data_IF_888145521649
#
_entry.id   IF_888145521649
#
_cell.length_a   1.000
_cell.length_b   1.000
_cell.length_c   1.000
_cell.angle_alpha   90.00
_cell.angle_beta   90.00
_cell.angle_gamma   90.00
#
_symmetry.space_group_name_H-M   'P 1'
#
loop_
_entity.id
_entity.type
_entity.pdbx_description
1 polymer ?
#
# COMPACT_ATOMS: atom_id res chain seq x y z
N UNK A 1 5.75 10.54 -16.28
CA UNK A 1 6.97 10.32 -15.29
C UNK A 1 7.17 11.14 -14.45
N UNK A 2 7.18 10.92 -13.21
CA UNK A 2 7.72 12.22 -12.28
C UNK A 2 8.79 11.91 -11.57
N UNK A 3 9.71 12.71 -11.33
CA UNK A 3 10.53 11.96 -9.95
C UNK A 3 10.73 12.65 -8.97
N UNK A 4 10.68 11.84 -7.66
CA UNK A 4 11.26 12.10 -6.22
C UNK A 4 12.69 12.13 -5.50
N UNK A 5 12.81 12.98 -4.77
CA UNK A 5 14.22 12.24 -4.02
C UNK A 5 13.50 11.34 -2.86
N UNK A 6 14.04 10.55 -2.89
CA UNK A 6 14.51 9.83 -1.24
C UNK A 6 15.46 9.87 -0.44
N UNK A 7 16.00 9.72 0.68
CA UNK A 7 16.93 9.27 1.60
C UNK A 7 17.57 7.66 1.53
N UNK A 8 18.74 7.40 1.40
CA UNK A 8 18.87 6.29 0.78
C UNK A 8 20.21 6.12 1.67
N UNK A 9 21.02 5.41 3.20
CA UNK A 9 22.06 5.80 3.65
C UNK A 9 22.51 6.51 3.95
N UNK A 10 21.83 7.86 3.85
CA UNK A 10 21.67 9.16 4.35
C UNK A 10 22.36 9.96 2.99
N UNK A 11 21.93 9.56 2.19
CA UNK A 11 22.03 10.50 0.55
C UNK A 11 20.75 10.59 -0.06
N UNK A 12 20.68 11.69 -0.60
CA UNK A 12 19.24 11.91 -1.56
C UNK A 12 19.48 11.32 -2.76
N UNK A 13 18.70 10.49 -3.26
CA UNK A 13 18.39 10.07 -4.34
C UNK A 13 17.33 10.39 -5.27
N UNK A 14 17.32 10.63 -7.01
CA UNK A 14 16.36 11.06 -7.57
C UNK A 14 15.33 9.48 -8.15
N UNK A 15 14.52 9.54 -7.84
CA UNK A 15 13.35 7.96 -8.21
C UNK A 15 12.83 8.30 -9.35
N UNK A 16 13.06 7.79 -10.64
CA UNK A 16 11.57 8.17 -11.34
C UNK A 16 10.71 7.15 -10.98
N UNK A 17 9.55 8.05 -10.96
CA UNK A 17 8.47 7.23 -10.33
C UNK A 17 7.24 7.02 -11.04
N UNK A 18 6.00 6.15 -10.69
CA UNK A 18 4.52 6.64 -11.05
C UNK A 18 3.67 6.99 -9.80
N UNK A 19 3.59 8.32 -9.71
CA UNK A 19 2.92 8.98 -9.30
C UNK A 19 1.47 8.95 -8.99
N UNK A 20 1.16 8.90 -7.84
CA UNK A 20 -0.95 8.35 -7.67
C UNK A 20 -0.78 9.96 -6.61
N UNK A 21 -1.51 10.84 -7.12
CA UNK A 21 -1.87 12.28 -6.12
C UNK A 21 -2.85 11.38 -4.87
N UNK A 22 -3.17 11.92 -4.05
CA UNK A 22 -3.65 11.29 -2.53
C UNK A 22 -4.83 12.26 -2.38
N UNK A 23 -6.23 12.43 -2.57
CA UNK A 23 -7.07 13.26 -2.18
C UNK A 23 -6.71 13.98 -0.63
N UNK A 24 -6.55 12.96 0.16
CA UNK A 24 -5.79 13.63 1.45
C UNK A 24 -4.58 14.11 1.43
N UNK A 25 -3.94 14.32 0.47
CA UNK A 25 -2.71 15.42 -0.24
C UNK A 25 -1.05 14.40 -0.24
N UNK A 26 -0.44 15.15 -0.92
CA UNK A 26 0.91 14.55 -1.58
C UNK A 26 0.99 13.41 -2.42
N UNK A 27 1.08 12.53 -2.44
CA UNK A 27 1.09 11.18 -3.49
C UNK A 27 1.56 9.75 -2.90
N UNK A 28 1.20 8.51 -3.35
CA UNK A 28 1.89 7.92 -3.46
C UNK A 28 2.68 7.18 -4.65
N UNK A 29 3.70 6.89 -4.76
CA UNK A 29 4.56 6.52 -5.13
C UNK A 29 5.02 4.92 -5.41
N UNK A 30 4.99 4.48 -7.29
CA UNK A 30 6.17 3.15 -7.68
C UNK A 30 6.81 3.64 -8.68
N UNK A 31 8.35 3.31 -7.98
CA UNK A 31 9.42 3.01 -8.57
C UNK A 31 9.83 2.57 -9.92
N UNK A 32 10.12 3.23 -10.96
CA UNK A 32 9.97 2.29 -12.32
C UNK A 32 11.11 1.71 -12.62
N UNK A 33 12.04 1.98 -12.15
CA UNK A 33 13.38 1.23 -12.57
C UNK A 33 14.57 1.24 -11.93
N UNK A 34 15.39 0.77 -11.98
CA UNK A 34 16.44 0.41 -10.72
C UNK A 34 17.45 1.85 -10.64
N UNK A 35 17.69 2.48 -9.45
CA UNK A 35 18.38 3.34 -8.94
C UNK A 35 19.75 3.07 -8.07
N UNK A 36 20.71 2.79 -8.67
CA UNK A 36 21.83 2.37 -7.86
C UNK A 36 21.90 1.48 -6.51
N UNK A 37 21.62 0.81 -5.72
CA UNK A 37 21.33 -0.02 -4.52
C UNK A 37 19.51 -0.35 -4.59
N UNK A 38 18.69 0.48 -4.97
CA UNK A 38 17.62 0.70 -5.10
C UNK A 38 17.01 -0.16 -6.01
N UNK A 39 16.15 -0.99 -6.02
CA UNK A 39 15.34 -2.03 -7.00
C UNK A 39 13.87 -1.12 -7.70
N UNK A 40 13.94 -1.87 -8.75
CA UNK A 40 12.28 -1.46 -9.21
C UNK A 40 11.27 -1.98 -8.14
N UNK A 41 10.16 -1.43 -8.47
CA UNK A 41 9.05 -1.71 -7.41
C UNK A 41 8.97 -1.05 -6.23
N UNK A 42 10.36 -0.09 -5.32
CA UNK A 42 10.29 0.59 -4.53
C UNK A 42 8.70 1.22 -4.33
N UNK A 43 8.43 1.36 -3.33
CA UNK A 43 6.67 1.96 -2.93
C UNK A 43 7.28 2.89 -1.58
N UNK A 44 6.22 4.25 -2.00
CA UNK A 44 7.61 5.40 -1.44
C UNK A 44 5.60 6.22 -0.81
N UNK A 45 5.50 6.81 -0.05
CA UNK A 45 4.63 7.96 0.34
C UNK A 45 5.63 9.28 0.34
N UNK A 46 4.71 10.34 -0.37
CA UNK A 46 5.25 11.81 -0.78
C UNK A 46 3.96 12.51 0.81
N UNK A 47 4.62 13.19 1.38
CA UNK A 47 3.39 14.18 2.09
C UNK A 47 3.09 15.63 1.47
N UNK A 48 3.56 15.55 0.43
CA UNK A 48 3.64 17.25 0.03
C UNK A 48 4.51 17.57 -1.08
N UNK A 49 4.25 18.56 -2.31
CA UNK A 49 5.16 18.12 -3.18
C UNK A 49 6.50 19.27 -2.52
N UNK A 50 8.02 18.31 -3.29
CA UNK A 50 8.80 18.87 -2.58
C UNK A 50 9.74 18.11 -1.32
N UNK A 51 8.18 17.26 -0.65
CA UNK A 51 9.08 16.71 0.53
C UNK A 51 9.27 15.44 0.00
N UNK A 52 10.84 14.49 0.44
CA UNK A 52 10.83 13.68 0.45
C UNK A 52 10.28 12.16 0.71
N UNK A 53 10.23 11.51 -0.43
CA UNK A 53 9.32 10.20 -0.32
C UNK A 53 10.01 9.07 0.84
N UNK A 54 9.09 8.35 1.46
CA UNK A 54 9.12 7.75 2.83
C UNK A 54 8.57 6.25 2.45
N UNK A 55 9.62 5.73 2.12
CA UNK A 55 9.03 3.76 2.06
C UNK A 55 8.42 3.37 3.34
N UNK A 56 7.37 3.08 3.36
CA UNK A 56 6.85 2.50 4.49
C UNK A 56 6.80 1.72 5.02
N UNK A 57 6.99 1.53 6.35
CA UNK A 57 7.66 -0.02 6.87
C UNK A 57 6.54 -0.70 7.43
N UNK A 58 6.29 -2.25 6.97
CA UNK A 58 5.38 -3.14 7.14
C UNK A 58 5.37 -3.21 8.67
N UNK A 59 5.94 -3.17 9.33
CA UNK A 59 5.21 -3.22 11.43
C UNK A 59 3.85 -2.09 11.44
N UNK A 60 4.38 -0.89 10.63
CA UNK A 60 3.64 0.20 10.90
C UNK A 60 2.05 0.42 10.12
N UNK A 61 2.30 -0.48 8.90
CA UNK A 61 0.97 -1.10 7.88
C UNK A 61 -0.01 -1.86 8.53
N UNK A 62 0.98 -2.79 9.33
CA UNK A 62 -0.04 -3.82 9.78
C UNK A 62 -0.34 -3.41 11.42
N UNK A 63 0.04 -2.58 11.77
CA UNK A 63 -0.66 -2.05 12.91
C UNK A 63 -1.56 -0.67 12.82
N UNK A 64 -1.23 0.12 11.63
CA UNK A 64 -2.55 0.58 11.18
C UNK A 64 -3.37 0.12 10.54
N UNK A 65 -3.75 -1.12 10.20
CA UNK A 65 -4.13 -2.10 9.54
C UNK A 65 -5.35 -2.82 10.38
N UNK A 66 -4.56 -3.00 11.49
CA UNK A 66 -5.48 -3.52 12.58
C UNK A 66 -5.79 -2.36 13.44
N UNK A 67 -6.09 -1.30 13.15
CA UNK A 67 -6.52 -0.13 14.00
C UNK A 67 -7.50 -0.11 13.27
N UNK A 68 -7.71 0.04 11.67
CA UNK A 68 -8.87 0.21 10.94
C UNK A 68 -9.98 -1.39 11.38
N UNK A 69 -9.45 -2.44 11.31
CA UNK A 69 -9.99 -3.45 11.18
C UNK A 69 -10.64 -3.77 12.96
N UNK A 70 -10.46 -2.62 14.47
CA UNK A 70 -10.91 -3.16 15.41
C UNK A 70 -12.55 -2.91 15.16
N UNK A 71 -12.94 -2.18 14.59
CA UNK A 71 -14.42 -2.30 14.33
C UNK A 71 -14.88 -3.02 13.28
N UNK A 72 -16.42 -3.47 13.27
CA UNK A 72 -16.32 -4.65 12.01
C UNK A 72 -16.64 -3.67 10.80
N UNK A 73 -17.49 -2.68 11.18
CA UNK A 73 -17.51 -2.20 9.48
C UNK A 73 -16.35 -1.65 8.94
N UNK A 74 -15.16 -0.81 9.73
CA UNK A 74 -13.90 -1.09 9.15
C UNK A 74 -13.24 -2.14 8.85
N UNK A 75 -13.20 -3.23 9.64
CA UNK A 75 -12.54 -4.46 9.10
C UNK A 75 -13.02 -4.76 7.96
N UNK A 76 -14.88 -5.08 6.97
CA UNK A 76 -15.12 -5.67 6.46
C UNK A 76 -15.14 -4.83 4.93
N UNK A 77 -14.53 -2.98 5.21
CA UNK A 77 -14.15 -2.13 4.46
C UNK A 77 -13.16 -2.58 4.07
N UNK A 78 -12.05 -2.89 4.84
CA UNK A 78 -10.35 -2.67 4.90
C UNK A 78 -10.61 -4.04 3.90
N UNK A 79 -11.31 -5.40 4.30
CA UNK A 79 -10.90 -6.53 3.89
C UNK A 79 -11.35 -6.56 1.91
N UNK A 80 -12.23 -5.67 1.64
CA UNK A 80 -13.15 -5.27 0.63
C UNK A 80 -11.88 -4.48 -0.36
N UNK A 81 -11.09 -3.76 0.43
CA UNK A 81 -10.16 -2.79 -0.34
C UNK A 81 -8.95 -3.78 -0.61
N UNK A 82 -9.13 -4.26 0.72
CA UNK A 82 -7.35 -5.15 -0.22
C UNK A 82 -7.72 -6.13 -1.27
N UNK A 83 -8.54 -6.88 -0.87
CA UNK A 83 -9.27 -8.01 -2.27
C UNK A 83 -8.92 -7.21 -3.08
N UNK A 84 -9.94 -5.80 -3.77
CA UNK A 84 -9.48 -5.42 -5.12
C UNK A 84 -8.06 -4.89 -5.20
N UNK A 85 -7.06 -4.28 -4.14
CA UNK A 85 -5.85 -4.20 -4.10
C UNK A 85 -5.30 -5.45 -4.90
N UNK A 86 -5.29 -6.45 -4.29
CA UNK A 86 -5.16 -7.98 -5.11
C UNK A 86 -5.34 -8.06 -6.14
N UNK A 87 -6.48 -7.96 -6.80
CA UNK A 87 -7.34 -8.35 -7.77
C UNK A 87 -6.38 -7.15 -8.92
N UNK A 88 -6.45 -6.50 -8.43
CA UNK A 88 -5.43 -4.74 -9.44
C UNK A 88 -4.33 -5.52 -9.49
N UNK A 89 -3.34 -5.53 -8.63
CA UNK A 89 -1.67 -6.09 -8.41
C UNK A 89 -2.01 -7.29 -9.86
N UNK A 90 -2.89 -8.03 -9.57
CA UNK A 90 -2.79 -9.35 -10.27
C UNK A 90 -2.70 -9.34 -11.85
N UNK A 91 -3.81 -8.14 -12.15
CA UNK A 91 -4.31 -7.60 -13.26
C UNK A 91 -3.27 -6.86 -13.95
N UNK A 92 -1.76 -6.53 -13.00
CA UNK A 92 -0.27 -6.01 -13.55
C UNK A 92 0.25 -6.84 -14.66
N UNK A 93 0.69 -8.25 -14.62
CA UNK A 93 0.94 -9.09 -15.61
C UNK A 93 0.25 -9.16 -17.03
N UNK A 94 1.40 -9.38 -17.99
CA UNK A 94 2.44 -9.39 -17.76
C UNK A 94 3.59 -7.70 -17.51
N UNK A 95 2.75 -6.95 -18.04
CA UNK A 95 2.96 -5.75 -17.42
C UNK A 95 2.14 -4.86 -17.06
N UNK A 96 2.25 -4.03 -16.53
CA UNK A 96 1.54 -2.61 -16.14
C UNK A 96 1.02 -1.77 -17.47
N UNK A 97 -0.17 -1.39 -17.29
CA UNK A 97 -1.04 -1.02 -18.44
C UNK A 97 -1.52 -0.04 -18.02
N UNK A 98 -2.30 1.28 -18.52
CA UNK A 98 -2.71 2.24 -18.21
C UNK A 98 -4.24 1.76 -17.58
N UNK A 99 -4.87 0.90 -18.13
CA UNK A 99 -6.78 1.12 -17.48
C UNK A 99 -5.94 0.62 -16.50
N UNK A 100 -4.97 -0.53 -15.06
CA UNK A 100 -4.68 -0.76 -14.40
C UNK A 100 -4.45 0.50 -13.79
N UNK A 101 -3.63 1.20 -14.07
CA UNK A 101 -2.93 2.54 -13.43
C UNK A 101 -4.68 3.33 -12.97
N UNK A 102 -5.37 3.22 -13.66
CA UNK A 102 -6.73 4.03 -13.62
C UNK A 102 -7.52 3.34 -12.50
N UNK A 103 -7.46 2.12 -12.53
CA UNK A 103 -7.73 1.22 -11.33
C UNK A 103 -7.60 1.06 -9.94
N UNK A 104 -6.16 1.56 -9.98
CA UNK A 104 -5.68 1.87 -8.89
C UNK A 104 -5.74 3.24 -8.27
N UNK A 105 -5.61 4.24 -9.18
CA UNK A 105 -6.36 5.75 -8.96
C UNK A 105 -8.02 5.47 -8.38
N UNK A 106 -8.56 4.59 -8.95
CA UNK A 106 -10.10 4.72 -8.27
C UNK A 106 -10.31 3.52 -6.93
N UNK A 107 -9.07 2.75 -6.73
CA UNK A 107 -9.17 2.20 -5.43
C UNK A 107 -8.79 3.17 -4.62
N UNK A 108 -7.94 4.15 -4.64
CA UNK A 108 -7.24 5.33 -3.51
C UNK A 108 -8.61 6.03 -3.59
N UNK A 109 -9.30 7.15 -4.49
CA UNK A 109 -10.51 7.63 -4.04
C UNK A 109 -11.30 7.23 -3.61
N UNK A 110 -11.76 5.85 -3.91
CA UNK A 110 -12.83 4.89 -2.99
C UNK A 110 -12.41 4.66 -1.30
N UNK A 111 -10.66 4.50 -1.47
CA UNK A 111 -10.72 4.35 0.22
C UNK A 111 -10.52 5.58 0.95
N UNK A 112 -10.34 7.19 0.18
CA UNK A 112 -10.40 7.95 0.69
C UNK A 112 -11.77 8.19 1.31
N UNK A 113 -13.01 8.47 0.26
CA UNK A 113 -14.35 8.30 0.42
C UNK A 113 -14.97 7.34 1.79
N UNK A 114 -14.24 6.07 1.70
CA UNK A 114 -14.96 5.35 2.81
C UNK A 114 -14.21 6.00 4.30
N UNK A 115 -12.50 6.34 4.10
CA UNK A 115 -11.67 6.99 5.23
C UNK A 115 -12.98 8.27 6.00
N UNK A 116 -13.64 8.40 5.32
CA UNK A 116 -14.51 10.11 5.91
C UNK A 116 -15.92 9.74 6.15
N UNK A 117 -16.43 8.46 6.05
CA UNK A 117 -18.07 7.41 6.64
C UNK A 117 -17.24 6.60 7.66
N UNK A 118 -16.07 6.47 7.75
CA UNK A 118 -15.70 5.74 8.73
C UNK A 118 -15.17 6.03 9.66
N UNK A 119 -14.92 6.98 9.84
CA UNK A 119 -14.42 7.93 10.97
C UNK A 119 -12.99 7.63 11.47
N UNK A 120 -12.38 7.16 10.36
CA UNK A 120 -11.38 6.23 10.57
C UNK A 120 -10.16 6.73 11.65
N UNK A 121 -9.35 6.05 12.46
CA UNK A 121 -8.71 6.61 13.40
C UNK A 121 -7.46 7.38 12.33
N UNK A 122 -6.73 8.76 13.23
CA UNK A 122 -6.00 8.96 12.46
C UNK A 122 -4.68 9.09 12.82
N UNK A 123 -4.40 8.03 12.35
CA UNK A 123 -2.64 7.47 12.51
C UNK A 123 -2.03 7.94 11.11
N UNK A 124 -0.14 8.09 11.04
CA UNK A 124 0.07 8.66 10.20
C UNK A 124 -0.13 8.36 9.37
N UNK A 125 -0.89 7.34 8.52
CA UNK A 125 -1.65 7.16 7.48
C UNK A 125 -3.24 6.63 7.58
N UNK A 126 -3.47 7.70 6.59
CA UNK A 126 -5.09 7.12 7.22
C UNK A 126 -5.85 6.11 5.59
N UNK A 127 -6.56 5.87 5.97
CA UNK A 127 -6.99 4.76 4.89
C UNK A 127 -7.27 4.88 3.25
N UNK A 128 -6.96 6.05 3.08
CA UNK A 128 -6.45 6.10 1.34
C UNK A 128 -4.97 5.73 1.42
N UNK A 129 -3.87 6.42 2.56
CA UNK A 129 -2.70 6.04 2.22
C UNK A 129 -2.18 4.72 2.82
N UNK A 130 -2.93 3.91 3.64
CA UNK A 130 -2.56 2.79 3.63
C UNK A 130 -2.80 1.60 2.71
N UNK A 131 -4.12 1.67 2.09
CA UNK A 131 -4.47 1.21 1.22
C UNK A 131 -3.89 1.54 0.05
N UNK A 132 -3.58 2.37 -0.91
CA UNK A 132 -2.04 2.89 -1.50
C UNK A 132 -0.90 2.17 -1.50
N UNK A 133 -0.43 2.49 -0.06
CA UNK A 133 0.92 1.85 -0.11
C UNK A 133 0.84 0.02 -0.31
N UNK A 134 -0.18 -0.89 0.35
CA UNK A 134 -0.69 -1.59 0.10
C UNK A 134 -0.38 -2.34 -1.04
N UNK A 135 -1.53 -1.84 -1.84
CA UNK A 135 -1.76 -2.10 -3.19
C UNK A 135 -0.40 -1.69 -3.77
N UNK A 136 0.51 -0.90 -4.08
CA UNK A 136 1.43 -0.18 -4.69
C UNK A 136 2.98 -2.20 -4.01
N UNK A 137 2.75 -2.42 -2.76
CA UNK A 137 3.87 -2.80 -2.78
C UNK A 137 3.26 -4.69 -3.18
N UNK A 138 1.45 -4.83 -3.15
CA UNK A 138 0.88 -5.76 -4.18
C UNK A 138 1.50 -5.69 -5.64
N UNK A 139 1.07 -4.91 -6.39
CA UNK A 139 1.68 -4.42 -7.84
C UNK A 139 3.22 -4.89 -7.87
N UNK A 140 4.35 -4.39 -7.34
CA UNK A 140 5.93 -4.15 -6.43
C UNK A 140 5.90 -6.04 -6.91
N UNK A 141 5.18 -6.58 -5.95
CA UNK A 141 5.26 -8.33 -5.64
C UNK A 141 5.19 -9.35 -6.72
N UNK A 142 3.70 -8.70 -7.66
CA UNK A 142 3.70 -9.36 -9.07
C UNK A 142 4.83 -9.02 -10.06
N UNK A 143 4.65 -7.98 -10.24
CA UNK A 143 6.06 -7.13 -10.93
C UNK A 143 7.58 -7.90 -10.85
N UNK A 144 8.07 -8.13 -9.85
CA UNK A 144 9.59 -8.34 -9.01
C UNK A 144 9.15 -9.82 -9.51
N UNK A 145 8.63 -10.79 -9.02
CA UNK A 145 8.56 -12.22 -9.08
C UNK A 145 7.64 -12.85 -9.89
N UNK A 146 8.01 -13.08 -10.99
CA UNK A 146 6.95 -13.97 -12.14
C UNK A 146 7.63 -15.36 -12.14
N UNK A 147 7.15 -14.99 -10.64
CA UNK A 147 7.59 -17.04 -10.34
C UNK A 147 6.09 -17.76 -10.61
N UNK A 148 6.14 -18.83 -10.96
CA UNK A 148 4.90 -19.34 -11.55
C UNK A 148 4.55 -20.37 -10.11
N UNK A 149 5.51 -20.52 -8.97
CA UNK A 149 4.93 -21.80 -7.88
C UNK A 149 4.52 -20.08 -6.54
N UNK A 150 5.03 -19.31 -6.51
CA UNK A 150 4.80 -18.42 -5.38
C UNK A 150 4.24 -17.20 -6.22
N UNK A 151 3.16 -16.82 -5.97
CA UNK A 151 2.32 -15.06 -6.28
C UNK A 151 3.15 -14.35 -4.72
N UNK A 152 3.81 -13.62 -4.85
CA UNK A 152 4.05 -12.64 -3.76
C UNK A 152 2.95 -11.76 -3.60
N UNK A 153 2.07 -11.21 -4.57
CA UNK A 153 1.22 -10.71 -4.03
C UNK A 153 0.16 -11.47 -3.01
N UNK A 154 -0.03 -13.08 -3.42
CA UNK A 154 -1.16 -13.41 -2.52
C UNK A 154 -0.73 -14.26 -0.85
N UNK A 155 0.84 -14.09 -1.04
CA UNK A 155 1.38 -14.17 0.47
C UNK A 155 1.55 -12.64 1.13
N UNK A 156 1.19 -11.53 0.44
CA UNK A 156 1.63 -10.17 1.32
C UNK A 156 0.12 -10.28 1.71
N UNK A 157 -1.22 -10.52 0.83
CA UNK A 157 -2.05 -10.67 1.06
C UNK A 157 -2.79 -11.47 2.12
N UNK A 158 -2.51 -12.51 2.24
CA UNK A 158 -3.08 -13.34 3.61
C UNK A 158 -1.92 -12.75 4.70
N UNK A 159 -0.63 -12.28 4.49
CA UNK A 159 -0.07 -11.82 5.86
C UNK A 159 -0.91 -10.64 6.38
N UNK A 160 -1.88 -9.62 5.75
CA UNK A 160 -2.46 -8.64 5.92
C UNK A 160 -3.24 -9.23 6.18
N UNK A 161 -4.38 -10.00 6.08
CA UNK A 161 -5.53 -11.04 6.71
C UNK A 161 -4.97 -11.05 8.20
N UNK A 162 -4.11 -12.25 8.25
CA UNK A 162 -3.43 -12.76 9.23
C UNK A 162 -3.44 -11.51 10.23
N UNK A 163 -2.91 -10.44 10.42
CA UNK A 163 -2.41 -9.24 10.97
C UNK A 163 -4.00 -8.59 11.44
N UNK A 164 -5.27 -8.76 10.99
CA UNK A 164 -6.44 -7.87 11.25
C UNK A 164 -7.20 -9.11 12.71
N UNK A 165 -7.18 -7.99 13.91
CA UNK A 165 -7.34 -8.58 15.15
C UNK A 165 -9.15 -9.27 14.57
N UNK A 166 -9.06 -10.75 15.14
CA UNK A 166 -10.75 -11.19 15.37
C UNK A 166 -11.93 -10.02 15.99
N UNK A 167 -12.80 -10.01 15.04
CA UNK A 167 -13.82 -9.42 15.29
C UNK A 167 -14.79 -9.80 16.65
N UNK A 168 -14.62 -10.72 17.17
CA UNK A 168 -14.77 -11.23 18.44
C UNK A 168 -13.84 -10.68 19.78
N UNK A 169 -12.51 -10.25 19.26
CA UNK A 169 -12.22 -9.85 20.53
C UNK A 169 -11.56 -10.76 21.89
N UNK A 170 -11.48 -12.26 21.10
CA UNK A 170 -10.53 -13.18 21.53
C UNK A 170 -8.92 -13.25 21.12
N UNK A 171 -8.38 -12.16 22.43
CA UNK A 171 -6.76 -11.83 21.86
C UNK A 171 -7.04 -13.18 22.82
N UNK A 172 -6.12 -14.27 21.84
CA UNK A 172 -5.56 -15.20 22.30
C UNK A 172 -4.41 -14.62 23.63
N UNK A 173 -5.09 -14.84 24.64
CA UNK A 173 -3.08 -14.86 25.96
C UNK A 173 -2.72 -16.00 25.23
N UNK A 174 -1.58 -15.51 24.56
CA UNK A 174 -0.19 -16.99 24.64
C UNK A 174 0.44 -17.25 25.69
N UNK A 175 1.06 -18.02 26.08
CA UNK A 175 1.14 -18.93 27.78
C UNK A 175 2.60 -17.86 27.75
N UNK A 176 2.44 -18.19 28.70
CA UNK A 176 3.92 -17.26 29.65
C UNK A 176 4.54 -18.27 29.68
#
# INVERSE_FOLDING_TARGET
>A
MRTITVLSGGEAVELPVAAFPLASGGAACLQLTDVGPLRRGGTYLVEAEGAPGVAPRFDELFRQAASVAQAPAGRAALEALLAEAKRLAEATRPRLEPPTLEGLAQLFARAHELGAELDSPSGPWGLEALTAAVALIFVSEEERYPRPKFQGCQVAYARFLECLPDATGRGEAGPS
#
